data_IF_157814782822
#
_entry.id   IF_157814782822
#
_cell.length_a   1.000
_cell.length_b   1.000
_cell.length_c   1.000
_cell.angle_alpha   90.00
_cell.angle_beta   90.00
_cell.angle_gamma   90.00
#
_symmetry.space_group_name_H-M   'P 1'
#
loop_
_entity.id
_entity.type
_entity.pdbx_description
1 polymer ?
#
# COMPACT_ATOMS: atom_id res chain seq x y z
N UNK A 1 16.26 -3.28 14.64
CA UNK A 1 16.08 -3.81 13.23
C UNK A 1 16.50 -2.69 12.08
N UNK A 2 17.10 -3.55 11.44
CA UNK A 2 17.53 -2.41 10.30
C UNK A 2 16.07 -2.46 9.26
N UNK A 3 15.55 -1.12 9.28
CA UNK A 3 14.45 -0.71 8.51
C UNK A 3 15.48 -1.05 6.09
N UNK A 4 14.16 -1.18 5.69
CA UNK A 4 14.92 -1.42 4.46
C UNK A 4 14.09 -0.34 3.86
N UNK A 5 15.41 0.31 3.72
CA UNK A 5 14.92 1.86 2.67
C UNK A 5 14.11 1.59 1.35
N UNK A 6 15.04 1.03 0.67
CA UNK A 6 15.04 0.70 -0.62
C UNK A 6 13.11 -0.09 -0.78
N UNK A 7 12.91 -0.73 0.32
CA UNK A 7 11.42 -1.02 0.27
C UNK A 7 10.68 -0.25 0.44
N UNK A 8 10.94 0.72 1.08
CA UNK A 8 10.22 1.99 1.61
C UNK A 8 9.83 3.04 0.53
N UNK A 9 10.86 3.43 -0.48
CA UNK A 9 10.89 4.29 -1.34
C UNK A 9 9.52 3.06 -2.38
N UNK A 10 9.93 2.88 -2.85
CA UNK A 10 9.37 1.64 -3.95
C UNK A 10 7.89 1.84 -3.30
N UNK A 11 7.57 1.48 -1.81
CA UNK A 11 6.24 1.65 -1.57
C UNK A 11 5.29 2.84 -1.57
N UNK A 12 6.29 3.92 -1.31
CA UNK A 12 6.62 5.52 -1.31
C UNK A 12 5.51 5.99 -3.02
N UNK A 13 6.61 5.36 -3.88
CA UNK A 13 6.18 5.78 -5.11
C UNK A 13 5.10 4.88 -5.51
N UNK A 14 4.79 4.04 -5.64
CA UNK A 14 3.58 3.14 -5.60
C UNK A 14 2.20 3.79 -5.44
N UNK A 15 2.04 4.25 -4.01
CA UNK A 15 1.18 5.00 -3.29
C UNK A 15 0.87 6.21 -3.87
N UNK A 16 1.48 6.91 -4.73
CA UNK A 16 1.91 8.45 -5.73
C UNK A 16 1.37 7.73 -6.70
N UNK A 17 1.59 7.01 -7.42
CA UNK A 17 1.07 5.76 -8.54
C UNK A 17 -0.42 5.58 -8.68
N UNK A 18 -0.98 5.14 -7.66
CA UNK A 18 -2.18 4.40 -7.64
C UNK A 18 -3.08 5.59 -7.29
N UNK A 19 -2.65 7.24 -6.40
CA UNK A 19 -3.21 8.12 -6.16
C UNK A 19 -3.51 9.58 -7.47
N UNK A 20 -2.60 9.41 -8.37
CA UNK A 20 -2.38 10.46 -9.33
C UNK A 20 -2.92 9.47 -10.44
N UNK A 21 -3.19 8.30 -10.96
CA UNK A 21 -3.99 7.74 -11.73
C UNK A 21 -5.09 7.47 -11.76
N UNK A 22 -5.84 7.50 -12.59
CA UNK A 22 -7.36 6.92 -12.90
C UNK A 22 -7.33 5.27 -13.31
N UNK A 23 -7.45 4.29 -11.77
CA UNK A 23 -8.03 2.99 -12.00
C UNK A 23 -8.98 2.57 -12.59
N UNK A 24 -8.87 2.00 -13.34
CA UNK A 24 -10.00 1.57 -14.67
C UNK A 24 -9.86 -0.09 -14.52
N UNK A 25 -9.05 -0.92 -13.75
CA UNK A 25 -9.61 -2.17 -13.72
C UNK A 25 -10.09 -2.53 -12.72
N UNK A 26 -11.67 -3.16 -13.63
CA UNK A 26 -12.61 -3.75 -12.77
C UNK A 26 -12.47 -4.66 -11.53
N UNK A 27 -11.70 -5.35 -11.45
CA UNK A 27 -11.24 -5.91 -10.15
C UNK A 27 -10.10 -5.39 -9.15
N UNK A 28 -9.81 -4.24 -9.55
CA UNK A 28 -8.83 -3.30 -8.54
C UNK A 28 -9.93 -2.79 -7.42
N UNK A 29 -9.36 -2.31 -6.43
CA UNK A 29 -10.48 -1.31 -5.31
C UNK A 29 -9.31 -1.07 -4.25
N UNK A 30 -9.67 -0.07 -3.28
CA UNK A 30 -8.59 0.83 -2.43
C UNK A 30 -9.33 0.06 -1.30
N UNK A 31 -9.02 -0.26 -0.35
CA UNK A 31 -9.15 -1.32 1.24
C UNK A 31 -9.13 0.58 2.18
N UNK A 32 -9.44 0.28 3.09
CA UNK A 32 -10.11 1.00 4.24
C UNK A 32 -8.38 1.25 4.81
N UNK A 33 -8.09 1.94 5.48
CA UNK A 33 -7.16 2.13 6.77
C UNK A 33 -7.60 1.57 7.84
N UNK A 34 -8.44 1.05 8.52
CA UNK A 34 -8.59 0.02 9.36
C UNK A 34 -7.79 -1.50 8.49
N UNK A 35 -8.30 -1.60 7.64
CA UNK A 35 -8.01 -3.37 7.19
C UNK A 35 -6.35 -2.94 6.99
N UNK A 36 -6.16 -2.19 6.14
CA UNK A 36 -4.48 -2.22 6.13
C UNK A 36 -3.57 -2.25 7.65
N UNK A 37 -4.22 -1.75 8.71
CA UNK A 37 -4.04 -1.62 10.01
C UNK A 37 -4.10 -3.02 10.41
N UNK A 38 -4.98 -3.91 10.35
CA UNK A 38 -5.55 -5.27 11.03
C UNK A 38 -4.22 -6.33 9.95
N UNK A 39 -3.91 -5.55 8.74
CA UNK A 39 -3.17 -7.10 7.78
C UNK A 39 -1.67 -6.20 8.55
N UNK A 40 -1.50 -5.52 9.82
CA UNK A 40 -0.06 -4.92 9.58
C UNK A 40 0.27 -5.91 11.16
N UNK A 41 -0.74 -6.33 11.62
CA UNK A 41 -0.60 -6.55 13.16
C UNK A 41 -0.40 -8.01 13.29
N UNK A 42 0.14 -8.84 14.81
CA UNK A 42 0.94 -9.98 14.76
C UNK A 42 0.08 -11.08 14.12
N UNK A 43 -1.26 -11.16 13.71
CA UNK A 43 -2.05 -12.18 13.22
C UNK A 43 -1.94 -12.30 12.16
N UNK A 44 -1.08 -11.49 10.88
CA UNK A 44 -0.91 -11.54 9.87
C UNK A 44 0.66 -10.76 9.66
#
# INVERSE_FOLDING_TARGET
MERDKEVFDIIDKERWRQTIGLELIASENYVSEQVLEAMGSVLT
#
